data_IF_810834769631
#
_entry.id   IF_810834769631
#
_cell.length_a   1.000
_cell.length_b   1.000
_cell.length_c   1.000
_cell.angle_alpha   90.00
_cell.angle_beta   90.00
_cell.angle_gamma   90.00
#
_symmetry.space_group_name_H-M   'P 1'
#
loop_
_entity.id
_entity.type
_entity.pdbx_description
1 polymer ?
#
# COMPACT_ATOMS: atom_id res chain seq x y z
N UNK A 1 -20.79 61.07 4.84
CA UNK A 1 -21.23 59.57 4.28
C UNK A 1 -20.26 58.61 3.79
N UNK A 2 -19.17 59.29 3.25
CA UNK A 2 -18.66 58.87 2.16
C UNK A 2 -17.13 57.45 2.52
N UNK A 3 -16.75 57.97 4.01
CA UNK A 3 -15.87 56.97 4.40
C UNK A 3 -16.00 55.37 4.90
N UNK A 4 -17.65 55.13 5.23
CA UNK A 4 -17.66 53.86 5.74
C UNK A 4 -18.35 52.57 4.54
N UNK A 5 -17.71 53.09 3.41
CA UNK A 5 -17.99 52.66 2.39
C UNK A 5 -16.66 51.27 2.23
N UNK A 6 -15.53 51.88 2.01
CA UNK A 6 -14.24 51.38 2.12
C UNK A 6 -13.75 50.67 3.59
N UNK A 7 -14.38 50.61 4.35
CA UNK A 7 -14.23 49.66 5.60
C UNK A 7 -14.90 48.44 5.19
N UNK A 8 -16.03 48.15 4.21
CA UNK A 8 -17.33 47.45 4.44
C UNK A 8 -16.40 45.95 3.14
N UNK A 9 -15.35 46.84 2.45
CA UNK A 9 -14.79 45.85 1.37
C UNK A 9 -13.26 45.00 2.23
N UNK A 10 -12.73 45.56 3.02
CA UNK A 10 -11.83 45.17 3.54
C UNK A 10 -12.01 44.13 4.88
N UNK A 11 -13.39 43.81 4.86
CA UNK A 11 -13.94 42.52 5.70
C UNK A 11 -14.48 41.47 5.26
N UNK A 12 -14.79 41.62 3.22
CA UNK A 12 -14.96 40.59 2.98
C UNK A 12 -13.89 39.55 2.41
N UNK A 13 -13.05 40.07 2.61
CA UNK A 13 -11.15 40.15 1.26
C UNK A 13 -10.98 38.37 2.19
N UNK A 14 -11.22 37.77 3.55
CA UNK A 14 -10.80 36.59 4.30
C UNK A 14 -11.47 35.56 3.91
N UNK A 15 -12.45 35.61 3.28
CA UNK A 15 -13.33 34.59 2.43
C UNK A 15 -13.35 33.71 1.43
N UNK A 16 -12.07 34.81 0.58
CA UNK A 16 -11.72 33.79 -0.76
C UNK A 16 -10.51 33.43 -0.86
N UNK A 17 -9.67 32.90 0.64
CA UNK A 17 -8.64 32.23 0.99
C UNK A 17 -9.17 30.36 1.12
N UNK A 18 -10.28 30.54 1.45
CA UNK A 18 -10.85 28.85 1.20
C UNK A 18 -10.43 28.17 -0.51
N UNK A 19 -8.96 28.66 -0.81
CA UNK A 19 -8.23 27.58 -1.42
C UNK A 19 -8.27 26.16 -0.83
N UNK A 20 -9.06 25.32 -0.99
CA UNK A 20 -9.36 23.93 -0.57
C UNK A 20 -8.57 23.67 -2.10
N UNK A 21 -7.28 23.29 -1.70
CA UNK A 21 -6.61 22.29 -3.08
C UNK A 21 -7.65 21.45 -3.86
N UNK A 22 -7.20 21.34 -4.39
CA UNK A 22 -8.77 20.28 -5.50
C UNK A 22 -8.12 19.09 -5.23
N UNK A 23 -6.88 18.38 -4.80
CA UNK A 23 -6.06 17.36 -4.34
C UNK A 23 -7.16 16.11 -3.90
N UNK A 24 -8.08 16.65 -3.06
CA UNK A 24 -9.47 16.08 -2.16
C UNK A 24 -9.94 15.61 -3.05
N UNK A 25 -10.77 15.91 -4.27
CA UNK A 25 -11.68 15.49 -4.95
C UNK A 25 -11.21 14.15 -5.52
N UNK A 26 -10.55 13.98 -6.32
CA UNK A 26 -9.81 12.29 -6.39
C UNK A 26 -10.07 11.62 -5.15
N UNK A 27 -10.36 11.75 -4.43
CA UNK A 27 -10.29 10.39 -2.89
C UNK A 27 -11.64 10.13 -3.00
N UNK A 28 -12.12 11.07 -3.26
CA UNK A 28 -13.77 10.55 -2.85
C UNK A 28 -14.51 9.19 -4.11
N UNK A 29 -14.04 8.66 -5.15
CA UNK A 29 -14.11 7.92 -5.39
C UNK A 29 -13.32 6.72 -4.87
N UNK A 30 -12.27 6.83 -4.24
CA UNK A 30 -11.44 6.11 -3.91
C UNK A 30 -12.20 5.16 -2.53
N UNK A 31 -12.80 5.98 -1.98
CA UNK A 31 -13.74 5.60 -0.22
C UNK A 31 -14.95 4.29 -1.17
N UNK A 32 -14.79 3.70 -2.26
CA UNK A 32 -15.42 2.40 -2.68
C UNK A 32 -14.46 1.26 -2.55
N UNK A 33 -13.10 1.53 -2.42
CA UNK A 33 -12.58 -0.12 -2.67
C UNK A 33 -12.06 -0.33 -1.30
N UNK A 34 -12.90 -0.44 -0.49
CA UNK A 34 -12.04 -0.80 0.65
C UNK A 34 -12.84 -1.60 1.42
N UNK A 35 -12.80 -3.15 1.80
CA UNK A 35 -13.14 -3.95 2.03
C UNK A 35 -12.72 -5.66 1.57
N UNK A 36 -12.31 -6.54 2.28
CA UNK A 36 -11.51 -7.30 3.29
C UNK A 36 -10.00 -7.06 3.19
N UNK A 37 -9.26 -7.38 4.12
CA UNK A 37 -7.86 -6.84 4.15
C UNK A 37 -7.24 -8.62 4.20
N UNK A 38 -6.78 -8.53 2.47
CA UNK A 38 -6.17 -10.02 1.97
C UNK A 38 -4.70 -9.23 1.22
N UNK A 39 -4.02 -10.17 0.69
CA UNK A 39 -3.39 -10.20 -0.16
C UNK A 39 -4.08 -11.53 -1.60
N UNK A 40 -4.29 -11.04 -2.80
CA UNK A 40 -4.05 -12.04 -3.79
C UNK A 40 -2.75 -12.15 -4.94
N UNK A 41 -2.84 -13.48 -4.88
CA UNK A 41 -1.94 -13.56 -5.91
C UNK A 41 -1.82 -15.00 -6.81
N UNK A 42 -1.02 -14.77 -7.86
CA UNK A 42 -1.06 -16.18 -8.66
C UNK A 42 0.92 -16.21 -8.68
N UNK A 43 1.61 -17.68 -8.01
CA UNK A 43 2.32 -18.02 -8.06
C UNK A 43 3.26 -19.05 -8.92
N UNK A 44 3.85 -19.24 -10.15
CA UNK A 44 3.90 -20.00 -10.99
C UNK A 44 2.37 -20.86 -11.06
N UNK A 45 1.40 -20.35 -11.30
CA UNK A 45 0.21 -20.31 -12.02
C UNK A 45 -0.65 -20.89 -10.46
N UNK A 46 -0.53 -21.06 -9.49
CA UNK A 46 -1.02 -21.73 -7.99
C UNK A 46 -1.99 -20.30 -7.72
N UNK A 47 -3.16 -20.01 -7.17
CA UNK A 47 -3.85 -19.21 -6.64
C UNK A 47 -3.28 -18.93 -5.07
N UNK A 48 -2.93 -18.31 -4.41
CA UNK A 48 -2.56 -17.81 -2.84
C UNK A 48 -3.44 -16.75 -2.50
N UNK A 49 -4.20 -16.76 -1.16
CA UNK A 49 -4.37 -15.65 -0.97
C UNK A 49 -3.86 -15.71 0.91
N UNK A 50 -3.76 -14.51 0.94
CA UNK A 50 -3.33 -14.65 2.46
C UNK A 50 -3.92 -13.10 3.30
N UNK A 51 -4.02 -13.57 4.58
CA UNK A 51 -4.37 -12.44 5.38
C UNK A 51 -3.56 -11.42 6.28
N UNK A 52 -4.24 -10.01 6.48
CA UNK A 52 -3.09 -9.61 7.61
C UNK A 52 -2.36 -10.08 8.69
N UNK A 53 -1.10 -9.69 9.12
CA UNK A 53 -0.36 -10.09 10.10
C UNK A 53 -0.11 -9.26 10.98
N UNK A 54 0.24 -7.71 9.97
CA UNK A 54 0.63 -6.55 10.94
C UNK A 54 0.80 -5.51 10.00
N UNK A 55 0.82 -3.99 10.73
CA UNK A 55 1.21 -3.31 9.62
C UNK A 55 1.55 -1.83 10.74
N UNK A 56 2.48 -0.98 10.64
CA UNK A 56 3.06 0.24 11.22
C UNK A 56 3.17 1.29 10.26
N UNK A 57 3.49 2.56 11.08
CA UNK A 57 4.27 3.44 10.42
C UNK A 57 4.95 4.25 11.07
N UNK A 58 6.20 4.17 10.27
CA UNK A 58 6.88 4.90 10.83
C UNK A 58 8.07 6.01 10.12
N UNK A 59 7.73 7.11 11.07
CA UNK A 59 8.70 8.33 10.88
C UNK A 59 10.32 8.02 10.60
N UNK A 60 10.51 8.59 9.24
CA UNK A 60 12.34 8.61 9.29
C UNK A 60 11.96 9.78 8.37
N UNK A 61 13.79 10.09 8.13
CA UNK A 61 14.07 11.88 7.61
C UNK A 61 13.56 12.26 6.66
N UNK A 62 12.68 10.98 5.47
CA UNK A 62 12.32 11.40 4.32
C UNK A 62 10.84 11.45 4.13
N UNK A 63 10.04 11.44 5.87
CA UNK A 63 8.81 11.39 6.12
C UNK A 63 8.26 10.05 6.73
N UNK A 64 7.05 9.69 6.41
CA UNK A 64 6.52 8.48 6.82
C UNK A 64 6.39 7.40 6.17
N UNK A 65 6.57 6.24 6.66
CA UNK A 65 6.96 5.11 6.12
C UNK A 65 5.83 3.48 6.36
N UNK A 66 4.87 3.49 5.54
CA UNK A 66 3.64 2.53 5.58
C UNK A 66 4.81 1.06 5.36
N UNK A 67 4.43 0.14 6.49
CA UNK A 67 4.88 -1.15 6.57
C UNK A 67 3.90 -2.13 6.64
N UNK A 68 3.52 -2.94 5.76
CA UNK A 68 2.62 -3.83 6.32
C UNK A 68 3.15 -5.65 5.61
N UNK A 69 2.74 -6.39 6.86
CA UNK A 69 3.11 -7.59 6.58
C UNK A 69 1.57 -8.62 6.23
N UNK A 70 1.72 -9.70 5.39
CA UNK A 70 0.84 -10.41 5.37
C UNK A 70 1.51 -11.86 5.33
N UNK A 71 0.52 -13.19 5.60
CA UNK A 71 0.72 -14.09 5.77
C UNK A 71 -0.26 -15.46 5.99
N UNK A 72 -0.07 -16.54 5.93
CA UNK A 72 -1.42 -17.73 7.04
C UNK A 72 -0.82 -17.87 8.00
N UNK A 73 -1.82 -17.81 8.26
CA UNK A 73 -1.94 -18.00 10.40
C UNK A 73 -2.52 -19.91 10.38
N UNK A 74 -2.59 -20.15 9.00
CA UNK A 74 -3.57 -21.91 9.22
C UNK A 74 -2.25 -22.91 9.59
N UNK A 75 -1.93 -23.12 11.29
CA UNK A 75 -1.52 -24.25 11.55
C UNK A 75 -0.79 -25.36 11.04
N UNK A 76 -0.40 -25.11 10.03
CA UNK A 76 0.45 -26.49 9.34
C UNK A 76 1.98 -26.08 9.13
N UNK A 77 2.87 -26.35 10.38
CA UNK A 77 4.17 -25.83 10.24
C UNK A 77 4.55 -25.84 9.37
N UNK A 78 4.17 -26.84 8.31
CA UNK A 78 5.20 -27.53 6.98
C UNK A 78 4.83 -26.15 5.81
N UNK A 79 3.92 -25.10 5.70
CA UNK A 79 3.62 -24.69 4.47
C UNK A 79 3.15 -23.35 5.07
N UNK A 80 4.07 -22.56 4.79
CA UNK A 80 4.40 -20.82 5.11
C UNK A 80 4.57 -20.00 3.91
N UNK A 81 3.55 -19.03 3.69
CA UNK A 81 3.50 -18.25 2.75
C UNK A 81 3.32 -16.68 3.48
N UNK A 82 4.14 -15.29 3.69
CA UNK A 82 4.21 -14.39 4.18
C UNK A 82 4.72 -13.53 2.84
N UNK A 83 4.46 -12.17 2.63
CA UNK A 83 4.29 -11.17 2.10
C UNK A 83 4.78 -9.67 2.70
N UNK A 84 5.95 -9.29 2.74
CA UNK A 84 6.03 -8.10 3.57
C UNK A 84 6.75 -6.79 2.60
N UNK A 85 5.87 -5.83 2.71
CA UNK A 85 6.28 -4.18 1.82
C UNK A 85 6.28 -2.94 2.83
N UNK A 86 7.58 -2.49 2.04
CA UNK A 86 7.43 -1.17 2.87
C UNK A 86 7.71 0.00 1.65
N UNK A 87 6.57 1.15 1.96
CA UNK A 87 6.66 2.22 0.83
C UNK A 87 6.35 3.27 1.40
N UNK A 88 6.31 4.77 0.65
CA UNK A 88 6.09 6.10 1.15
C UNK A 88 4.47 6.01 1.55
N UNK A 89 4.30 6.42 2.96
CA UNK A 89 2.72 6.34 3.04
C UNK A 89 2.53 7.38 2.47
N UNK A 90 0.69 7.59 2.39
CA UNK A 90 -0.14 8.45 1.24
C UNK A 90 0.44 8.97 -0.38
N UNK A 91 1.53 8.38 -0.59
CA UNK A 91 2.00 8.34 -1.96
C UNK A 91 1.32 6.85 -2.67
N UNK A 92 0.84 7.18 -3.90
CA UNK A 92 0.18 7.01 -5.22
C UNK A 92 1.35 6.90 -6.06
N UNK A 93 0.92 5.79 -7.68
CA UNK A 93 1.84 5.56 -8.31
C UNK A 93 2.58 4.21 -8.36
N UNK A 94 3.69 4.25 -9.56
CA UNK A 94 4.39 3.38 -9.93
C UNK A 94 5.40 2.78 -8.67
N UNK A 95 5.82 1.01 -8.29
CA UNK A 95 7.19 1.28 -8.31
C UNK A 95 7.67 2.01 -7.30
N UNK A 96 6.70 2.37 -6.16
CA UNK A 96 7.21 2.99 -4.73
C UNK A 96 7.51 2.14 -3.77
N UNK A 97 8.02 0.41 -3.99
CA UNK A 97 8.36 -0.06 -2.77
C UNK A 97 9.96 0.06 -2.58
N UNK A 98 9.91 0.43 -1.34
CA UNK A 98 11.93 0.68 -0.87
C UNK A 98 11.66 -0.79 -0.45
N UNK A 99 10.62 -1.76 0.15
CA UNK A 99 10.97 -3.35 0.43
C UNK A 99 9.91 -3.93 -0.10
N UNK A 100 10.53 -4.99 -0.73
CA UNK A 100 9.28 -6.36 -1.02
C UNK A 100 10.40 -7.94 -0.90
N UNK A 101 9.54 -8.26 -0.12
CA UNK A 101 9.95 -9.40 0.27
C UNK A 101 8.34 -10.61 0.45
N UNK A 102 9.51 -11.42 -0.21
CA UNK A 102 8.60 -12.95 -0.04
C UNK A 102 8.97 -14.05 0.30
N UNK A 103 8.37 -14.70 1.54
CA UNK A 103 8.46 -15.95 1.44
C UNK A 103 8.03 -17.30 1.23
N UNK A 104 8.32 -18.35 0.89
CA UNK A 104 7.50 -19.36 0.42
C UNK A 104 8.05 -20.73 1.02
N UNK A 105 7.53 -21.83 2.14
CA UNK A 105 7.90 -22.94 2.35
C UNK A 105 6.86 -23.38 2.35
N UNK A 106 7.19 -24.97 1.49
CA UNK A 106 6.20 -26.01 1.39
C UNK A 106 6.78 -27.34 1.39
N UNK A 107 6.74 -28.33 3.05
CA UNK A 107 7.10 -29.55 2.86
C UNK A 107 9.38 -28.93 3.09
N UNK A 108 10.05 -29.77 1.78
CA UNK A 108 11.36 -29.27 1.29
C UNK A 108 11.66 -28.25 0.94
N UNK A 109 10.77 -27.47 -0.33
CA UNK A 109 10.57 -26.33 -0.78
C UNK A 109 11.00 -25.09 -0.05
N UNK A 110 11.45 -24.63 0.14
CA UNK A 110 12.09 -23.16 1.01
C UNK A 110 12.31 -22.05 -0.18
N UNK A 111 11.64 -20.96 -0.35
CA UNK A 111 12.03 -19.69 -1.24
C UNK A 111 11.58 -18.43 -0.36
N UNK A 112 12.95 -17.50 -0.05
CA UNK A 112 13.07 -16.34 0.37
C UNK A 112 13.43 -15.28 -0.47
N UNK A 113 12.50 -14.39 -1.08
CA UNK A 113 13.25 -13.06 -2.60
C UNK A 113 12.86 -12.11 -1.76
N UNK A 114 13.81 -11.32 -2.04
CA UNK A 114 13.26 -9.48 -2.06
C UNK A 114 13.23 -8.56 -3.41
N UNK A 115 13.18 -7.86 -3.07
CA UNK A 115 13.28 -6.72 -4.28
C UNK A 115 14.50 -6.84 -4.74
N UNK A 116 15.77 -6.29 -3.99
CA UNK A 116 17.19 -6.64 -4.12
C UNK A 116 17.65 -8.01 -5.24
N UNK A 117 16.81 -8.95 -5.27
CA UNK A 117 17.39 -10.46 -6.04
C UNK A 117 15.81 -10.85 -7.11
N UNK A 118 15.33 -9.42 -7.69
CA UNK A 118 14.04 -9.62 -8.65
C UNK A 118 14.13 -8.35 -9.30
N UNK A 119 12.94 -8.71 -10.02
CA UNK A 119 12.08 -7.18 -10.41
C UNK A 119 10.50 -7.09 -9.92
N UNK A 120 9.91 -6.31 -9.27
CA UNK A 120 8.88 -6.31 -8.69
C UNK A 120 8.21 -4.97 -9.55
N UNK A 121 7.66 -5.17 -9.96
CA UNK A 121 6.44 -3.90 -10.58
C UNK A 121 5.17 -3.53 -10.16
N UNK A 122 4.99 -2.87 -9.26
CA UNK A 122 3.45 -2.21 -8.71
C UNK A 122 3.57 -1.03 -8.72
N UNK A 123 2.39 -0.40 -8.62
CA UNK A 123 1.45 0.45 -8.89
C UNK A 123 0.45 0.43 -7.48
N UNK A 124 0.57 1.40 -6.76
CA UNK A 124 -0.52 1.98 -5.25
C UNK A 124 -1.52 2.33 -5.76
N UNK A 125 -2.43 2.36 -6.00
CA UNK A 125 -4.03 3.23 -6.76
C UNK A 125 -4.27 3.65 -5.40
N UNK A 126 -4.63 3.52 -4.24
CA UNK A 126 -4.70 3.93 -2.96
C UNK A 126 -3.98 4.14 -1.51
N UNK A 127 -3.48 4.36 -0.89
CA UNK A 127 -2.42 4.95 0.45
C UNK A 127 -3.13 6.37 1.31
N UNK A 128 -4.40 6.03 1.99
CA UNK A 128 -5.04 6.78 2.47
C UNK A 128 -5.20 7.09 3.99
N UNK A 129 -5.69 7.09 5.42
CA UNK A 129 -5.56 6.82 6.19
C UNK A 129 -6.94 6.20 6.68
N UNK A 130 -7.50 5.37 5.63
CA UNK A 130 -8.69 4.71 5.90
C UNK A 130 -8.42 3.13 4.77
N UNK A 131 -7.68 3.29 3.97
CA UNK A 131 -7.21 2.25 3.55
C UNK A 131 -5.91 1.87 2.47
N UNK A 132 -5.06 0.94 1.84
CA UNK A 132 -4.43 1.21 1.29
C UNK A 132 -4.70 -0.12 -0.19
N UNK A 133 -4.22 -0.03 -1.20
CA UNK A 133 -4.42 -0.74 -2.29
C UNK A 133 -3.74 -0.63 -3.54
N UNK A 134 -2.88 -1.73 -3.80
CA UNK A 134 -1.77 -1.88 -4.35
C UNK A 134 -2.17 -2.88 -5.58
N UNK A 135 -1.39 -3.14 -6.60
CA UNK A 135 -1.32 -4.15 -7.48
C UNK A 135 -0.15 -4.54 -7.75
N UNK A 136 0.19 -5.64 -8.09
CA UNK A 136 1.93 -5.96 -8.41
C UNK A 136 2.43 -7.13 -9.02
N UNK A 137 2.89 -7.51 -9.83
CA UNK A 137 4.04 -8.41 -10.32
C UNK A 137 5.05 -8.28 -9.74
N UNK A 138 6.05 -9.65 -9.41
CA UNK A 138 7.36 -9.96 -9.34
C UNK A 138 8.06 -11.15 -10.52
N UNK A 139 9.02 -10.60 -10.37
CA UNK A 139 10.15 -12.30 -10.80
C UNK A 139 10.95 -12.30 -10.21
N UNK A 140 11.11 -13.23 -8.94
CA UNK A 140 12.20 -13.19 -7.81
C UNK A 140 12.59 -14.85 -8.33
N UNK A 141 14.59 -14.57 -8.24
CA UNK A 141 15.17 -15.64 -7.92
C UNK A 141 16.21 -15.53 -6.80
N UNK A 142 16.25 -16.95 -5.86
CA UNK A 142 17.25 -17.75 -5.41
C UNK A 142 17.88 -18.82 -5.66
N UNK A 143 18.60 -19.03 -5.54
CA UNK A 143 19.62 -20.65 -5.33
C UNK A 143 18.97 -21.28 -6.83
N UNK A 144 19.32 -20.81 -8.38
CA UNK A 144 18.46 -20.76 -9.40
C UNK A 144 17.28 -21.46 -10.01
N UNK A 145 16.55 -20.96 -8.54
CA UNK A 145 14.94 -21.36 -8.70
C UNK A 145 14.36 -20.06 -8.52
N UNK A 146 13.48 -19.98 -9.88
CA UNK A 146 12.44 -18.37 -10.29
C UNK A 146 11.13 -18.58 -10.02
N UNK A 147 10.61 -17.57 -9.17
CA UNK A 147 9.38 -17.71 -8.65
C UNK A 147 8.63 -16.41 -9.43
N UNK A 148 7.66 -16.81 -10.58
CA UNK A 148 6.90 -15.46 -11.20
C UNK A 148 5.75 -15.64 -10.21
N UNK A 149 5.48 -14.52 -9.54
CA UNK A 149 4.40 -13.90 -8.81
C UNK A 149 2.88 -12.83 -10.36
N UNK A 150 2.00 -13.08 -10.37
CA UNK A 150 1.42 -12.53 -11.29
C UNK A 150 -0.17 -12.20 -10.27
N UNK A 151 -0.80 -11.11 -11.29
CA UNK A 151 -2.49 -10.54 -10.63
C UNK A 151 -2.11 -10.57 -9.19
N UNK A 152 -0.76 -9.54 -8.63
CA UNK A 152 -0.78 -9.87 -7.10
C UNK A 152 -1.70 -8.41 -6.61
N UNK A 153 -2.33 -8.47 -5.78
CA UNK A 153 -3.32 -7.62 -5.09
C UNK A 153 -2.99 -7.58 -3.73
N UNK A 154 -2.98 -6.37 -3.11
CA UNK A 154 -2.85 -5.71 -1.52
C UNK A 154 -3.88 -5.12 -1.33
N UNK A 155 -4.77 -5.40 -0.33
CA UNK A 155 -6.06 -5.06 -0.06
C UNK A 155 -6.01 -4.80 1.50
N UNK A 156 -5.85 -3.19 1.95
CA UNK A 156 -6.11 -3.45 3.53
C UNK A 156 -6.76 -2.17 4.15
N UNK A 157 -7.91 -2.50 5.03
CA UNK A 157 -8.43 -1.82 5.77
C UNK A 157 -7.96 -1.53 6.86
N UNK A 158 -8.17 0.20 7.53
CA UNK A 158 -7.36 0.32 8.75
C UNK A 158 -8.48 0.41 9.72
N UNK A 159 -8.43 -0.67 10.85
CA UNK A 159 -9.00 -0.66 11.49
C UNK A 159 -10.05 0.46 12.42
N UNK A 160 -8.48 1.58 12.72
CA UNK A 160 -7.90 2.55 13.43
C UNK A 160 -7.35 3.10 12.68
N UNK A 161 -8.37 4.67 11.98
CA UNK A 161 -7.63 5.77 10.73
C UNK A 161 -6.17 6.25 11.73
N UNK A 162 -5.25 6.18 10.34
CA UNK A 162 -3.91 7.20 11.17
C UNK A 162 -4.09 8.06 10.94
#
# INVERSE_FOLDING_TARGET
MRNKLKILFLALAPLFFYGCSNDDQKNEEVNQICYPTYVEMNINGEPIQMEAMGRGIMLTQNGYILDLGFGHYKSDPTKEVAVSIELPYKKLGKNLLSKFSFHYYSGNEYFSGNITHGVVNSEVISNTNKCFYMTFSATLTNNDKTYEIKDGIIKYTYEEPF
#
